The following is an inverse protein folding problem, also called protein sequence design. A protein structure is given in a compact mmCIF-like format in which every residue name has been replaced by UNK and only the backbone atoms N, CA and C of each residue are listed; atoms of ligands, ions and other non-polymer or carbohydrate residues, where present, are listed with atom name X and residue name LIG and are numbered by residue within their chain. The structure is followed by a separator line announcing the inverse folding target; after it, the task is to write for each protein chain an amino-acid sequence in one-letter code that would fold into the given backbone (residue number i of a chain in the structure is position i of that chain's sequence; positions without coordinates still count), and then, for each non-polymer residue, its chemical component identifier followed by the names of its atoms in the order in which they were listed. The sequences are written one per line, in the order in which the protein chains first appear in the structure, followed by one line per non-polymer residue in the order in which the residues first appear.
data_IF_818426325714
#
_entry.id   IF_818426325714
#
_cell.length_a   1.000
_cell.length_b   1.000
_cell.length_c   1.000
_cell.angle_alpha   90.00
_cell.angle_beta   90.00
_cell.angle_gamma   90.00
#
_symmetry.space_group_name_H-M   'P 1'
#
loop_
_entity.id
_entity.type
_entity.pdbx_description
1 polymer ?
#
# COMPACT_ATOMS: atom_id res chain seq x y z
N UNK A 1 -21.45 -21.56 23.79
CA UNK A 1 -20.99 -20.97 22.59
C UNK A 1 -20.98 -21.89 21.32
N UNK A 2 -21.59 -21.93 20.16
CA UNK A 2 -21.18 -23.03 18.95
C UNK A 2 -20.69 -22.34 18.45
N UNK A 3 -19.12 -23.46 18.00
CA UNK A 3 -18.74 -22.79 16.46
C UNK A 3 -19.20 -22.46 15.59
N UNK A 4 -18.75 -21.23 14.97
CA UNK A 4 -19.16 -20.71 14.22
C UNK A 4 -19.02 -20.96 12.92
N UNK A 5 -19.90 -21.05 12.10
CA UNK A 5 -19.52 -22.27 10.92
C UNK A 5 -18.43 -21.51 9.90
N UNK A 6 -17.35 -21.88 9.55
CA UNK A 6 -16.18 -21.74 8.84
C UNK A 6 -16.55 -21.69 8.20
N UNK A 7 -17.77 -20.97 6.81
CA UNK A 7 -17.75 -21.80 5.73
C UNK A 7 -16.40 -21.87 4.99
N UNK A 8 -16.89 -23.05 3.71
CA UNK A 8 -15.66 -23.71 3.17
C UNK A 8 -14.79 -22.49 2.42
N UNK A 9 -13.52 -21.98 2.44
CA UNK A 9 -12.83 -21.23 1.67
C UNK A 9 -13.32 -21.11 0.24
N UNK A 10 -13.36 -22.68 -0.70
CA UNK A 10 -13.36 -22.80 -2.06
C UNK A 10 -15.43 -22.27 -1.46
N UNK A 11 -16.11 -22.38 -1.40
CA UNK A 11 -17.41 -21.61 -1.48
C UNK A 11 -17.00 -19.99 -1.49
N UNK A 12 -16.73 -19.92 -0.86
CA UNK A 12 -16.47 -17.99 -0.87
C UNK A 12 -15.77 -17.83 -2.27
N UNK A 13 -14.66 -18.72 -2.30
CA UNK A 13 -13.95 -18.42 -3.53
C UNK A 13 -14.41 -18.12 -5.21
N UNK A 14 -15.64 -19.36 -4.81
CA UNK A 14 -16.33 -19.86 -6.50
C UNK A 14 -17.48 -18.60 -6.25
N UNK A 15 -17.73 -18.20 -5.42
CA UNK A 15 -19.03 -16.88 -5.25
C UNK A 15 -18.38 -15.51 -6.05
N UNK A 16 -17.29 -15.60 -5.17
CA UNK A 16 -16.33 -14.23 -5.21
C UNK A 16 -15.81 -14.24 -7.31
N UNK A 17 -15.07 -15.52 -7.32
CA UNK A 17 -14.45 -15.67 -8.49
C UNK A 17 -15.85 -15.15 -9.89
N UNK A 18 -17.20 -15.73 -9.48
CA UNK A 18 -18.48 -15.36 -10.76
C UNK A 18 -18.26 -13.97 -10.74
N UNK A 19 -18.30 -13.00 -9.30
CA UNK A 19 -18.28 -11.57 -9.45
C UNK A 19 -17.61 -10.93 -10.33
N UNK A 20 -16.04 -11.61 -9.94
CA UNK A 20 -15.25 -10.77 -10.62
C UNK A 20 -15.08 -11.06 -12.26
N UNK A 21 -15.60 -12.16 -12.81
CA UNK A 21 -15.44 -12.66 -13.92
C UNK A 21 -16.70 -11.92 -14.90
N UNK A 22 -17.68 -11.16 -14.04
CA UNK A 22 -18.79 -10.50 -15.12
C UNK A 22 -18.16 -9.02 -14.47
N UNK A 23 -17.17 -8.55 -13.60
CA UNK A 23 -16.09 -6.95 -13.95
C UNK A 23 -15.10 -7.32 -15.06
N UNK A 24 -14.68 -8.44 -15.14
CA UNK A 24 -13.59 -8.74 -16.30
C UNK A 24 -14.57 -8.97 -18.01
N UNK A 25 -15.67 -8.97 -17.61
CA UNK A 25 -16.07 -10.10 -18.62
C UNK A 25 -16.94 -8.90 -19.72
N UNK A 26 -17.21 -7.99 -18.93
CA UNK A 26 -18.23 -6.47 -19.41
C UNK A 26 -16.98 -5.89 -20.09
N UNK A 27 -17.08 -5.80 -21.45
CA UNK A 27 -16.32 -5.76 -22.55
C UNK A 27 -15.46 -4.24 -22.50
N UNK A 28 -14.39 -4.45 -21.67
CA UNK A 28 -13.61 -3.52 -20.88
C UNK A 28 -13.27 -2.55 -22.66
N UNK A 29 -13.82 -1.88 -22.83
CA UNK A 29 -13.12 -0.89 -24.29
C UNK A 29 -12.38 0.16 -23.77
N UNK A 30 -11.67 0.11 -22.67
CA UNK A 30 -10.90 0.74 -22.03
C UNK A 30 -9.41 0.58 -21.90
N UNK A 31 -9.31 -0.68 -22.26
CA UNK A 31 -7.40 -1.14 -22.46
C UNK A 31 -7.17 -0.73 -23.65
N UNK A 32 -6.16 0.25 -23.94
CA UNK A 32 -5.72 0.52 -25.33
C UNK A 32 -4.75 -0.82 -26.30
N UNK A 33 -4.17 -0.48 -26.87
CA UNK A 33 -3.22 -1.62 -27.75
C UNK A 33 -1.97 -2.12 -27.21
N UNK A 34 -1.79 -1.09 -26.08
CA UNK A 34 -0.38 -1.01 -25.15
C UNK A 34 -0.67 -1.72 -24.15
N UNK A 35 -1.81 -2.41 -23.58
CA UNK A 35 -2.57 -2.83 -22.58
C UNK A 35 -2.79 -2.21 -21.24
N UNK A 36 -2.77 -0.78 -21.79
CA UNK A 36 -2.69 -0.09 -20.30
C UNK A 36 -4.80 0.28 -20.86
N UNK A 37 -5.00 0.70 -19.22
CA UNK A 37 -6.40 1.11 -19.06
C UNK A 37 -5.73 3.26 -19.11
N UNK A 38 -6.90 3.03 -20.30
CA UNK A 38 -7.41 4.56 -20.40
C UNK A 38 -8.35 5.40 -19.43
N UNK A 39 -8.31 5.85 -18.33
CA UNK A 39 -9.08 6.79 -18.15
C UNK A 39 -9.84 7.81 -18.39
N UNK A 40 -10.78 7.07 -19.79
CA UNK A 40 -11.23 7.84 -20.33
C UNK A 40 -12.31 8.74 -19.74
N UNK A 41 -13.46 8.35 -18.48
CA UNK A 41 -14.18 8.90 -17.72
C UNK A 41 -13.23 9.80 -16.35
N UNK A 42 -13.98 10.64 -16.19
CA UNK A 42 -13.24 11.39 -15.22
C UNK A 42 -13.16 10.06 -13.69
N UNK A 43 -14.52 10.10 -13.68
CA UNK A 43 -14.59 9.17 -12.11
C UNK A 43 -13.37 8.04 -12.21
N UNK A 44 -12.79 7.85 -13.01
CA UNK A 44 -11.36 6.79 -13.25
C UNK A 44 -10.10 7.03 -12.83
N UNK A 45 -10.35 8.33 -13.25
CA UNK A 45 -8.73 9.46 -13.24
C UNK A 45 -9.00 9.79 -11.67
N UNK A 46 -9.90 9.80 -10.79
CA UNK A 46 -10.43 10.16 -9.68
C UNK A 46 -9.74 9.76 -8.98
N UNK A 47 -8.93 10.86 -8.01
CA UNK A 47 -8.34 9.92 -6.87
C UNK A 47 -8.54 11.12 -5.38
N UNK A 48 -9.03 10.80 -4.54
CA UNK A 48 -9.31 11.50 -3.48
C UNK A 48 -8.23 11.52 -2.84
N UNK A 49 -7.08 10.94 -3.03
CA UNK A 49 -5.62 11.56 -2.73
C UNK A 49 -4.53 11.01 -3.67
N UNK A 50 -3.91 12.00 -4.54
CA UNK A 50 -2.84 12.86 -3.45
C UNK A 50 -3.78 14.63 -3.87
N UNK A 51 -5.20 14.53 -4.51
CA UNK A 51 -4.95 16.45 -4.00
C UNK A 51 -6.68 16.27 -4.49
N UNK A 52 -7.95 14.99 -4.41
CA UNK A 52 -8.96 15.37 -4.89
C UNK A 52 -9.56 16.01 -6.15
N UNK A 53 -8.64 15.01 -7.10
CA UNK A 53 -8.55 15.55 -8.49
C UNK A 53 -8.69 14.28 -9.63
N UNK A 54 -8.45 14.58 -10.78
CA UNK A 54 -8.98 13.81 -11.85
C UNK A 54 -7.79 13.94 -13.01
N UNK A 55 -6.97 12.68 -12.84
CA UNK A 55 -6.27 12.52 -13.92
C UNK A 55 -6.40 11.83 -15.29
N UNK A 56 -6.32 12.26 -16.00
CA UNK A 56 -6.54 12.03 -17.39
C UNK A 56 -5.48 10.88 -17.75
N UNK A 57 -5.99 10.19 -18.87
CA UNK A 57 -5.04 9.18 -19.97
C UNK A 57 -4.94 7.44 -19.12
N UNK A 58 -3.51 7.09 -19.06
CA UNK A 58 -3.03 6.12 -18.60
C UNK A 58 -2.64 6.61 -16.86
N UNK A 59 -3.95 6.11 -16.18
CA UNK A 59 -3.27 6.59 -14.83
C UNK A 59 -2.25 5.49 -14.09
N UNK A 60 -1.06 5.78 -13.63
CA UNK A 60 -0.27 5.01 -13.89
C UNK A 60 -0.32 3.85 -12.25
N UNK A 61 -1.20 4.33 -11.00
CA UNK A 61 -1.94 4.22 -9.96
C UNK A 61 -2.79 3.06 -10.31
N UNK A 62 -3.96 3.26 -11.61
CA UNK A 62 -4.57 2.72 -12.08
C UNK A 62 -4.75 1.26 -12.45
N UNK A 63 -3.43 1.37 -13.64
CA UNK A 63 -2.69 0.12 -14.05
C UNK A 63 -2.05 -0.67 -13.22
N UNK A 64 -1.77 -0.34 -12.23
CA UNK A 64 -1.10 -1.08 -11.01
C UNK A 64 -1.69 -1.54 -10.46
N UNK A 65 -3.02 -1.23 -10.01
CA UNK A 65 -4.34 -1.62 -9.05
C UNK A 65 -4.60 -2.57 -10.13
N UNK A 66 -4.74 -2.31 -11.46
CA UNK A 66 -5.63 -3.41 -12.44
C UNK A 66 -4.68 -4.55 -12.28
N UNK A 67 -3.25 -4.87 -12.28
CA UNK A 67 -2.27 -5.58 -12.69
C UNK A 67 -2.53 -6.64 -11.84
N UNK A 68 -2.58 -5.69 -10.47
CA UNK A 68 -2.90 -6.69 -9.23
C UNK A 68 -4.02 -7.35 -8.84
N UNK A 69 -4.94 -6.38 -9.37
CA UNK A 69 -5.95 -7.60 -9.40
C UNK A 69 -6.29 -8.29 -10.55
N UNK A 70 -5.83 -8.48 -11.26
CA UNK A 70 -5.37 -9.85 -12.45
C UNK A 70 -4.21 -10.65 -11.78
N UNK A 71 -3.73 -10.45 -10.74
CA UNK A 71 -2.91 -11.43 -10.13
C UNK A 71 -3.79 -12.36 -9.04
N UNK A 72 -4.50 -10.97 -8.38
CA UNK A 72 -5.47 -11.82 -7.46
C UNK A 72 -6.76 -12.64 -8.14
N UNK A 73 -7.34 -12.44 -9.35
CA UNK A 73 -7.79 -13.22 -9.91
C UNK A 73 -7.71 -14.52 -10.92
N UNK A 74 -6.21 -14.61 -10.43
CA UNK A 74 -5.70 -15.32 -10.94
C UNK A 74 -5.41 -16.75 -9.86
N UNK A 75 -5.67 -16.20 -8.20
CA UNK A 75 -5.21 -16.84 -7.70
C UNK A 75 -6.42 -17.29 -6.94
N UNK A 76 -7.82 -16.49 -7.28
CA UNK A 76 -8.99 -16.70 -7.11
C UNK A 76 -9.46 -17.91 -8.17
N UNK A 77 -8.98 -17.75 -9.26
CA UNK A 77 -9.34 -18.68 -10.58
C UNK A 77 -9.04 -20.27 -10.03
N UNK A 78 -7.37 -20.39 -9.13
CA UNK A 78 -6.84 -21.25 -8.67
C UNK A 78 -7.09 -22.01 -7.65
N UNK A 79 -7.97 -21.66 -7.20
CA UNK A 79 -8.66 -21.98 -5.99
C UNK A 79 -9.83 -22.45 -6.35
N UNK A 80 -11.06 -22.46 -7.72
CA UNK A 80 -11.50 -22.99 -8.20
C UNK A 80 -11.05 -23.94 -9.15
N UNK A 81 -9.74 -24.10 -9.17
CA UNK A 81 -9.49 -25.24 -10.36
C UNK A 81 -9.55 -25.54 -11.73
N UNK A 82 -9.95 -23.69 -11.95
CA UNK A 82 -10.37 -22.97 -13.66
C UNK A 82 -8.64 -22.65 -13.82
N UNK A 83 -7.62 -23.44 -13.92
CA UNK A 83 -6.61 -23.31 -14.76
C UNK A 83 -6.84 -22.03 -15.91
N UNK A 84 -7.48 -22.62 -16.74
CA UNK A 84 -7.27 -21.64 -18.08
C UNK A 84 -7.93 -20.45 -17.74
N UNK A 85 -8.48 -20.18 -16.98
CA UNK A 85 -8.63 -18.48 -16.62
C UNK A 85 -7.57 -17.49 -15.66
N UNK A 86 -7.03 -18.67 -15.09
CA UNK A 86 -5.65 -18.27 -14.25
C UNK A 86 -4.40 -18.33 -14.99
N UNK A 87 -4.33 -19.23 -16.47
CA UNK A 87 -3.35 -18.75 -16.77
C UNK A 87 -3.67 -17.22 -17.78
N UNK A 88 -4.76 -17.27 -18.13
CA UNK A 88 -5.56 -15.94 -18.64
C UNK A 88 -5.08 -14.87 -18.42
N UNK A 89 -5.62 -14.69 -16.65
CA UNK A 89 -5.18 -13.63 -15.58
C UNK A 89 -3.52 -13.44 -15.46
N UNK A 90 -2.80 -14.26 -15.62
CA UNK A 90 -1.26 -13.95 -15.43
C UNK A 90 -0.84 -13.42 -16.38
N UNK A 91 -1.45 -13.85 -17.47
CA UNK A 91 -1.02 -13.67 -19.06
C UNK A 91 -1.34 -12.26 -19.16
N UNK A 92 -2.25 -11.81 -19.16
CA UNK A 92 -2.64 -10.52 -18.83
C UNK A 92 -2.32 -9.27 -17.64
N UNK A 93 -1.61 -9.73 -16.75
CA UNK A 93 -1.18 -9.09 -15.75
C UNK A 93 0.04 -8.93 -16.14
N UNK A 94 0.66 -9.80 -16.71
CA UNK A 94 2.44 -9.92 -17.38
C UNK A 94 2.75 -8.60 -18.33
N UNK A 95 1.29 -8.91 -19.28
CA UNK A 95 1.48 -7.73 -20.20
C UNK A 95 1.48 -6.10 -20.20
N UNK A 96 0.50 -6.20 -18.61
CA UNK A 96 0.08 -4.85 -18.17
C UNK A 96 1.41 -3.91 -17.27
N UNK A 97 2.14 -5.56 -16.72
CA UNK A 97 3.22 -4.76 -15.88
C UNK A 97 4.21 -4.19 -17.20
N UNK A 98 4.34 -5.07 -17.71
CA UNK A 98 5.57 -4.63 -18.43
C UNK A 98 4.94 -3.30 -19.68
N UNK A 99 3.87 -3.32 -19.75
CA UNK A 99 3.18 -1.78 -20.64
C UNK A 99 3.51 -0.76 -19.43
N UNK A 100 3.22 -0.64 -18.16
CA UNK A 100 3.45 0.03 -16.89
C UNK A 100 5.54 0.63 -17.13
N UNK A 101 6.00 -0.46 -16.87
CA UNK A 101 7.27 -0.03 -17.23
C UNK A 101 7.73 0.35 -17.94
N UNK A 102 7.65 0.27 -19.39
CA UNK A 102 7.66 0.80 -20.99
C UNK A 102 7.08 2.15 -20.95
N UNK A 103 6.22 2.68 -20.47
CA UNK A 103 5.40 4.09 -21.15
C UNK A 103 5.35 4.91 -19.69
N UNK A 104 5.45 4.00 -18.42
CA UNK A 104 4.79 4.93 -17.36
C UNK A 104 6.00 5.54 -16.50
N UNK A 105 7.25 4.88 -16.62
CA UNK A 105 8.35 5.04 -15.97
C UNK A 105 9.15 6.07 -16.75
N UNK A 106 9.89 6.94 -15.92
CA UNK A 106 10.38 7.99 -16.79
C UNK A 106 11.79 7.78 -15.97
N UNK A 107 12.70 7.27 -16.95
CA UNK A 107 14.04 6.69 -16.49
C UNK A 107 15.25 8.14 -16.22
N UNK A 108 15.10 9.06 -16.64
CA UNK A 108 15.89 10.66 -16.72
C UNK A 108 15.02 10.87 -15.50
N UNK A 109 14.44 11.10 -15.15
CA UNK A 109 13.68 11.50 -13.94
C UNK A 109 13.49 10.63 -12.88
N UNK A 110 13.51 9.14 -12.84
CA UNK A 110 13.96 8.32 -11.66
C UNK A 110 12.39 8.02 -10.73
N UNK A 111 11.64 7.98 -11.75
CA UNK A 111 10.21 8.15 -10.95
C UNK A 111 8.70 7.39 -12.01
N UNK A 112 7.93 6.27 -11.14
CA UNK A 112 7.01 6.72 -12.26
C UNK A 112 5.94 7.71 -12.35
N UNK A 113 5.65 8.03 -13.52
CA UNK A 113 5.01 9.58 -13.88
C UNK A 113 3.23 8.65 -13.44
N UNK A 114 2.43 9.86 -12.85
CA UNK A 114 1.28 10.07 -12.48
C UNK A 114 0.25 9.64 -13.34
N UNK A 115 0.44 9.85 -14.54
CA UNK A 115 -0.36 9.38 -16.06
C UNK A 115 0.45 9.38 -17.02
N UNK A 116 0.26 9.21 -18.22
CA UNK A 116 1.21 9.65 -19.30
C UNK A 116 0.97 11.14 -20.00
N UNK A 117 -0.35 11.58 -19.17
CA UNK A 117 -1.01 13.48 -19.66
C UNK A 117 -0.16 14.51 -18.25
N UNK A 118 -0.07 13.50 -17.16
CA UNK A 118 0.59 14.55 -15.79
C UNK A 118 2.32 13.75 -15.61
N UNK A 119 3.23 13.98 -16.63
CA UNK A 119 4.57 13.47 -16.31
C UNK A 119 5.41 14.48 -15.30
N UNK A 120 4.68 15.67 -15.16
CA UNK A 120 5.38 16.20 -14.37
C UNK A 120 4.50 16.18 -12.55
N UNK A 121 5.65 16.43 -11.74
CA UNK A 121 5.51 15.65 -10.04
C UNK A 121 5.34 14.56 -10.09
N UNK A 122 5.72 14.10 -8.21
CA UNK A 122 5.44 12.83 -8.16
C UNK A 122 4.54 12.37 -6.99
N UNK A 123 3.88 11.01 -7.05
CA UNK A 123 2.74 10.77 -6.38
C UNK A 123 3.54 9.79 -5.75
N UNK A 124 3.08 10.16 -3.65
CA UNK A 124 3.26 9.09 -3.38
C UNK A 124 2.90 7.35 -3.47
N UNK A 125 1.54 7.16 -3.78
CA UNK A 125 0.89 5.96 -4.33
C UNK A 125 1.48 5.27 -5.26
N UNK A 126 1.34 6.24 -6.29
CA UNK A 126 2.30 5.36 -7.79
C UNK A 126 3.62 5.25 -7.87
N UNK A 127 4.63 5.66 -6.94
CA UNK A 127 5.69 4.89 -6.69
C UNK A 127 5.68 4.14 -5.30
N UNK A 128 4.74 4.04 -4.53
CA UNK A 128 4.86 3.18 -3.44
C UNK A 128 4.15 2.17 -4.16
N UNK A 129 3.07 1.77 -4.63
CA UNK A 129 2.25 0.87 -5.36
C UNK A 129 3.17 0.05 -6.48
N UNK A 130 4.01 0.73 -7.15
CA UNK A 130 5.30 0.05 -8.08
C UNK A 130 6.11 -0.88 -7.15
N UNK A 131 6.53 -0.36 -6.26
CA UNK A 131 7.32 -0.90 -5.22
C UNK A 131 6.32 -2.39 -4.51
N UNK A 132 5.39 -1.80 -3.99
CA UNK A 132 4.86 -2.94 -3.14
C UNK A 132 4.26 -3.98 -4.13
N UNK A 133 3.83 -3.60 -5.74
CA UNK A 133 3.79 -4.37 -6.26
C UNK A 133 4.54 -5.33 -7.47
N UNK A 134 5.89 -4.87 -7.08
CA UNK A 134 7.15 -5.70 -7.28
C UNK A 134 7.13 -5.00 -8.88
N UNK A 135 6.42 -4.03 -9.47
CA UNK A 135 6.61 -3.50 -10.82
C UNK A 135 7.84 -2.68 -11.06
N UNK A 136 8.19 -2.62 -10.25
CA UNK A 136 9.29 -1.69 -9.69
C UNK A 136 10.99 -2.58 -9.97
N UNK A 137 10.70 -3.70 -9.30
CA UNK A 137 12.06 -4.38 -9.12
C UNK A 137 12.30 -5.07 -10.10
N UNK A 138 10.92 -5.47 -11.27
CA UNK A 138 11.34 -6.07 -12.72
C UNK A 138 12.27 -5.58 -13.93
N UNK A 139 12.25 -3.70 -13.14
CA UNK A 139 13.31 -2.85 -14.23
C UNK A 139 14.49 -3.18 -13.97
N UNK A 140 14.60 -3.03 -12.36
CA UNK A 140 16.07 -3.59 -12.12
C UNK A 140 15.84 -3.30 -10.09
N UNK A 141 16.57 -4.36 -9.84
CA UNK A 141 16.92 -4.43 -8.12
C UNK A 141 16.88 -2.92 -7.43
N UNK A 142 17.52 -2.12 -7.80
CA UNK A 142 18.03 -1.20 -7.56
C UNK A 142 16.97 0.02 -7.64
N UNK A 143 15.82 -0.05 -8.51
CA UNK A 143 15.10 1.13 -8.77
C UNK A 143 13.97 1.32 -7.49
N UNK A 144 13.51 -0.02 -6.88
CA UNK A 144 12.69 0.71 -5.44
C UNK A 144 13.65 1.89 -4.31
N UNK A 145 14.41 1.60 -4.01
CA UNK A 145 14.87 2.01 -3.25
C UNK A 145 15.27 3.81 -3.70
N UNK A 146 15.74 4.02 -5.45
CA UNK A 146 15.74 5.01 -6.03
C UNK A 146 14.41 5.73 -5.77
N UNK A 147 13.11 4.87 -5.81
CA UNK A 147 12.13 5.73 -5.92
C UNK A 147 11.86 6.37 -4.32
N UNK A 148 11.86 5.36 -3.46
CA UNK A 148 12.12 5.47 -1.85
C UNK A 148 12.43 6.82 -1.70
N UNK A 149 14.10 7.04 -2.34
CA UNK A 149 15.29 8.19 -2.42
C UNK A 149 13.77 9.37 -2.78
N UNK A 150 13.64 9.20 -3.88
CA UNK A 150 12.53 10.11 -4.50
C UNK A 150 11.46 10.54 -3.97
N UNK A 151 10.97 10.10 -3.18
CA UNK A 151 9.68 10.06 -2.57
C UNK A 151 10.32 10.79 -1.37
N UNK A 152 11.55 10.43 -0.90
CA UNK A 152 11.92 11.44 0.75
C UNK A 152 12.20 12.67 0.38
N UNK A 153 12.83 12.67 -0.48
CA UNK A 153 13.38 14.41 -1.34
C UNK A 153 12.62 15.05 -1.65
N UNK A 154 11.53 14.56 -2.83
CA UNK A 154 10.31 15.26 -3.04
C UNK A 154 9.54 16.11 -2.65
N UNK A 155 8.79 14.73 -1.52
CA UNK A 155 7.38 14.87 -0.86
C UNK A 155 7.51 15.19 0.49
N UNK A 156 8.76 14.83 1.48
CA UNK A 156 8.56 15.63 2.81
C UNK A 156 8.65 16.91 2.80
N UNK A 157 7.44 16.95 4.29
CA UNK A 157 7.32 18.78 3.99
C UNK A 157 8.91 18.95 5.18
N UNK A 158 9.66 19.84 5.08
CA UNK A 158 10.31 20.37 5.94
C UNK A 158 10.72 21.96 6.23
N UNK A 159 9.39 22.54 5.86
CA UNK A 159 8.97 23.88 6.40
C UNK A 159 8.70 24.25 7.69
N UNK A 160 8.83 25.38 8.65
CA UNK A 160 8.71 25.61 9.63
C UNK A 160 7.54 24.94 9.94
N UNK A 161 7.29 24.75 10.93
CA UNK A 161 6.22 24.08 12.07
C UNK A 161 5.59 22.98 10.94
N UNK A 162 6.08 22.52 9.59
CA UNK A 162 5.26 21.46 8.99
C UNK A 162 5.61 20.34 9.08
N UNK A 163 5.26 19.35 8.84
CA UNK A 163 5.26 17.72 9.04
C UNK A 163 4.78 16.62 8.12
N UNK A 164 4.81 15.89 7.95
CA UNK A 164 4.53 14.40 6.82
C UNK A 164 5.04 14.68 5.63
N UNK A 165 4.38 13.64 4.81
CA UNK A 165 4.81 13.90 3.67
C UNK A 165 3.71 14.31 2.13
N UNK A 166 3.90 15.06 1.52
CA UNK A 166 2.82 15.27 0.45
C UNK A 166 2.15 14.34 -0.33
N UNK A 167 0.72 14.05 -0.61
CA UNK A 167 0.71 12.86 -1.34
C UNK A 167 1.37 13.24 -2.67
N UNK A 168 1.17 14.05 -3.28
CA UNK A 168 2.04 14.59 -4.29
C UNK A 168 2.68 16.20 -4.06
N UNK A 169 3.60 16.36 -5.53
CA UNK A 169 4.33 17.89 -5.32
C UNK A 169 3.15 18.85 -6.28
N UNK A 170 3.44 20.07 -5.97
CA UNK A 170 2.42 20.65 -6.09
C UNK A 170 2.20 21.40 -7.85
N UNK A 171 3.17 20.70 -8.42
CA UNK A 171 3.51 20.81 -9.93
C UNK A 171 2.89 19.62 -10.78
N UNK A 172 2.70 18.36 -9.65
CA UNK A 172 1.58 17.43 -9.81
C UNK A 172 0.36 17.13 -9.74
N UNK A 173 -0.45 18.39 -9.06
CA UNK A 173 -1.75 18.44 -8.71
C UNK A 173 -2.48 19.14 -9.83
N UNK A 174 -3.97 18.70 -10.10
CA UNK A 174 -4.73 19.22 -10.74
C UNK A 174 -5.02 20.46 -10.34
N UNK A 175 -5.45 21.46 -11.67
CA UNK A 175 -5.82 22.87 -11.30
C UNK A 175 -7.00 22.88 -10.54
N UNK A 176 -7.01 23.93 -9.10
CA UNK A 176 -8.38 24.60 -8.52
C UNK A 176 -8.03 23.01 -7.45
N UNK A 177 -7.61 22.73 -6.92
CA UNK A 177 -7.11 21.59 -5.48
C UNK A 177 -5.70 22.01 -5.14
N UNK A 178 -5.66 21.18 -3.61
CA UNK A 178 -4.56 21.48 -2.63
C UNK A 178 -3.71 20.25 -2.07
N UNK A 179 -2.61 20.71 -2.21
CA UNK A 179 -1.75 19.45 -1.52
C UNK A 179 -1.88 19.57 -0.20
N UNK A 180 -1.92 17.88 0.17
CA UNK A 180 -2.40 17.50 1.76
C UNK A 180 -1.14 16.40 1.68
N UNK A 181 -0.93 16.14 3.14
CA UNK A 181 -0.46 15.04 3.61
C UNK A 181 -1.88 13.89 3.93
N UNK A 182 -1.93 12.59 3.31
CA UNK A 182 -2.62 11.70 3.69
C UNK A 182 -2.16 10.44 4.04
N UNK A 183 -2.79 10.35 5.20
CA UNK A 183 -2.11 9.48 5.98
C UNK A 183 -2.86 7.68 5.51
N UNK A 184 -3.52 7.51 4.62
CA UNK A 184 -3.73 7.28 3.71
C UNK A 184 -3.05 6.50 2.89
N UNK A 185 -2.52 7.54 2.23
CA UNK A 185 -1.55 7.03 0.94
C UNK A 185 -0.08 6.60 1.79
N UNK A 186 0.13 7.37 2.78
CA UNK A 186 1.94 7.30 3.50
C UNK A 186 1.72 6.22 3.85
N UNK A 187 0.59 5.58 4.30
CA UNK A 187 0.46 3.98 4.77
C UNK A 187 1.31 2.86 3.76
N UNK A 188 0.97 3.08 2.36
CA UNK A 188 1.52 2.42 0.93
C UNK A 188 3.01 2.71 1.54
N UNK A 189 3.85 4.32 1.48
CA UNK A 189 5.26 4.51 1.46
C UNK A 189 5.76 4.32 2.47
N UNK A 190 5.30 3.72 3.69
CA UNK A 190 5.60 3.03 5.01
C UNK A 190 6.01 1.68 4.88
N UNK A 191 5.01 1.00 4.50
CA UNK A 191 4.86 -0.29 3.87
C UNK A 191 6.33 -0.64 2.62
N UNK A 192 6.31 0.06 1.72
CA UNK A 192 7.35 0.16 0.69
C UNK A 192 8.54 -0.10 0.98
N UNK A 193 8.79 0.99 2.48
CA UNK A 193 10.04 1.23 3.17
C UNK A 193 10.58 -0.11 3.36
N UNK A 194 9.08 -0.62 4.61
CA UNK A 194 9.49 -1.15 5.81
C UNK A 194 10.12 -3.24 4.61
N UNK A 195 9.18 -2.94 3.35
CA UNK A 195 9.25 -4.38 2.30
C UNK A 195 10.73 -4.19 1.45
N UNK A 196 11.62 -3.03 1.62
CA UNK A 196 12.80 -2.29 0.89
C UNK A 196 13.95 -2.26 2.37
N UNK A 197 13.53 -3.29 3.75
CA UNK A 197 13.87 -2.83 4.73
C UNK A 197 14.54 -1.38 5.31
N UNK A 198 14.44 -0.41 4.56
CA UNK A 198 14.28 0.68 5.12
C UNK A 198 13.56 1.25 6.34
N UNK A 199 13.99 0.46 7.43
CA UNK A 199 13.33 0.46 8.33
C UNK A 199 13.40 2.18 8.72
N UNK A 200 14.23 3.22 9.12
CA UNK A 200 14.59 4.54 9.14
C UNK A 200 13.70 5.45 8.31
N UNK A 201 13.53 4.95 6.93
CA UNK A 201 12.65 5.67 6.62
C UNK A 201 11.24 5.32 6.59
N UNK A 202 11.04 4.65 6.95
CA UNK A 202 9.52 4.00 7.16
C UNK A 202 9.23 4.37 8.71
N UNK A 203 10.08 4.42 9.91
CA UNK A 203 9.58 5.19 10.75
C UNK A 203 9.66 6.70 10.60
N UNK A 204 10.32 7.49 9.79
CA UNK A 204 10.47 8.42 9.27
C UNK A 204 8.88 8.91 8.66
N UNK A 205 8.28 8.34 7.92
CA UNK A 205 7.17 8.39 7.46
C UNK A 205 6.36 8.14 8.25
N UNK A 206 6.37 7.34 9.51
CA UNK A 206 4.98 7.05 10.93
C UNK A 206 5.21 8.01 11.59
N UNK A 207 6.24 8.65 11.92
CA UNK A 207 6.59 9.91 12.77
C UNK A 207 6.11 11.26 12.27
N UNK A 208 6.16 11.18 11.31
CA UNK A 208 6.11 12.63 10.50
C UNK A 208 4.48 12.99 10.01
N UNK A 209 3.51 11.95 10.11
CA UNK A 209 2.34 11.68 9.55
C UNK A 209 1.72 11.43 10.60
N UNK A 210 1.63 10.68 11.62
CA UNK A 210 0.80 9.95 12.72
C UNK A 210 1.23 10.79 14.06
N UNK A 211 2.65 11.44 14.29
CA UNK A 211 2.75 12.14 15.34
C UNK A 211 2.08 13.52 15.93
N UNK A 212 1.29 14.17 14.63
CA UNK A 212 0.53 15.35 14.98
C UNK A 212 -0.78 14.40 15.59
N UNK A 213 -1.75 13.55 15.06
CA UNK A 213 -2.58 13.09 15.91
C UNK A 213 -2.64 12.51 17.00
N UNK A 214 -0.87 12.48 17.52
CA UNK A 214 -1.23 11.54 18.97
C UNK A 214 -1.03 12.84 20.19
N UNK A 215 -0.69 14.05 19.76
CA UNK A 215 0.35 15.22 20.29
C UNK A 215 -1.42 15.58 21.43
N UNK A 216 -1.25 15.84 22.31
CA UNK A 216 -2.27 16.56 23.63
C UNK A 216 -2.53 18.34 22.50
N UNK A 217 -3.62 18.70 21.98
CA UNK A 217 -3.85 20.13 21.56
C UNK A 217 -4.90 20.03 21.14
N UNK A 218 -5.27 20.73 20.80
CA UNK A 218 -6.78 21.38 20.33
C UNK A 218 -7.86 20.79 19.24
N UNK A 219 -6.62 19.85 18.31
CA UNK A 219 -6.90 19.13 17.47
C UNK A 219 -7.35 17.74 17.95
N UNK A 220 -6.80 17.09 19.45
CA UNK A 220 -6.69 15.82 19.75
C UNK A 220 -7.90 14.97 19.78
N UNK A 221 -8.38 14.01 18.81
CA UNK A 221 -9.71 13.23 19.41
C UNK A 221 -9.56 11.73 19.55
N UNK A 222 -8.27 11.31 20.04
CA UNK A 222 -8.08 10.02 19.88
C UNK A 222 -8.55 9.08 19.11
N UNK A 223 -8.51 9.69 17.75
CA UNK A 223 -8.69 8.74 16.33
C UNK A 223 -7.98 9.72 15.39
N UNK A 224 -7.78 8.92 14.57
CA UNK A 224 -6.76 9.44 12.89
C UNK A 224 -7.69 10.36 12.06
N UNK A 225 -7.07 11.17 11.88
CA UNK A 225 -7.91 12.30 10.70
C UNK A 225 -7.77 11.78 9.33
N UNK A 226 -8.53 12.14 8.79
CA UNK A 226 -8.72 11.34 7.10
C UNK A 226 -7.46 12.28 6.59
N UNK A 227 -6.86 13.47 6.23
CA UNK A 227 -5.99 14.17 5.89
C UNK A 227 -5.03 15.59 6.98
N UNK A 228 -4.39 15.55 6.35
CA UNK A 228 -3.61 16.93 6.96
C UNK A 228 -2.86 17.88 5.96
N UNK A 229 -3.24 18.99 6.49
CA UNK A 229 -2.49 19.88 5.55
C UNK A 229 -0.82 20.12 6.06
N UNK A 230 -0.07 20.66 4.89
CA UNK A 230 1.77 20.48 5.15
C UNK A 230 1.96 21.22 6.79
N UNK A 231 1.05 21.85 7.21
CA UNK A 231 1.55 22.33 8.71
C UNK A 231 1.25 21.01 9.81
N UNK A 232 0.94 20.30 10.13
CA UNK A 232 0.52 19.26 10.25
C UNK A 232 -0.72 19.44 11.28
N UNK A 233 -1.91 20.44 10.67
CA UNK A 233 -3.43 20.06 11.35
C UNK A 233 -3.60 19.99 10.13
N UNK A 234 -5.14 19.19 10.98
CA UNK A 234 -6.54 18.84 10.17
C UNK A 234 -6.99 20.54 8.49
N UNK A 235 -7.12 20.07 8.06
CA UNK A 235 -8.38 21.26 7.28
C UNK A 235 -9.61 20.75 8.12
N UNK A 236 -10.26 22.40 7.53
CA UNK A 236 -11.63 22.84 8.35
C UNK A 236 -12.78 21.94 7.91
N UNK A 237 -12.71 21.10 7.36
CA UNK A 237 -13.70 20.22 6.71
C UNK A 237 -12.80 18.59 6.82
N UNK A 238 -11.78 18.91 7.33
CA UNK A 238 -11.43 16.90 7.50
C UNK A 238 -12.27 16.30 8.42
N UNK A 239 -12.53 15.34 8.36
CA UNK A 239 -13.07 14.25 9.19
C UNK A 239 -11.86 13.96 9.91
N UNK A 240 -12.22 14.62 11.24
CA UNK A 240 -11.53 13.85 12.83
C UNK A 240 -11.80 12.40 12.91
N UNK A 241 -11.94 11.60 12.29
CA UNK A 241 -12.24 10.03 12.66
C UNK A 241 -12.43 9.18 11.74
N UNK A 242 -11.32 8.76 11.11
CA UNK A 242 -11.35 8.23 9.46
C UNK A 242 -10.91 7.04 9.31
N UNK A 243 -11.11 5.99 9.41
CA UNK A 243 -10.50 4.83 9.56
C UNK A 243 -9.37 4.35 8.19
N UNK A 244 -9.94 4.80 7.18
CA UNK A 244 -8.68 4.75 5.85
C UNK A 244 -7.60 5.14 6.83
N UNK A 245 -7.08 5.71 7.84
CA UNK A 245 -5.61 6.33 8.02
C UNK A 245 -5.45 5.31 8.95
N UNK A 246 -6.33 4.37 9.33
CA UNK A 246 -5.69 3.74 10.55
C UNK A 246 -4.41 2.55 10.30
N UNK A 247 -3.90 2.60 8.98
CA UNK A 247 -3.31 2.07 8.38
C UNK A 247 -1.82 1.54 8.94
N UNK A 248 -1.31 2.38 9.92
CA UNK A 248 -0.62 2.49 10.94
C UNK A 248 -0.47 1.29 11.56
N UNK A 249 -1.96 0.21 12.40
CA UNK A 249 -2.21 -0.90 12.97
C UNK A 249 -1.56 -2.04 11.92
N UNK A 250 -1.76 -2.03 10.78
CA UNK A 250 -1.40 -3.17 10.07
C UNK A 250 0.60 -3.17 9.69
N UNK A 251 0.74 -1.94 9.66
CA UNK A 251 1.63 -1.54 9.84
C UNK A 251 2.73 -2.14 10.41
N UNK A 252 2.44 -1.87 12.29
CA UNK A 252 3.03 -2.26 13.58
C UNK A 252 2.97 -3.70 13.67
N UNK A 253 1.67 -4.18 13.45
CA UNK A 253 1.83 -5.70 13.09
C UNK A 253 2.97 -6.15 12.28
N UNK A 254 2.41 -5.81 11.13
CA UNK A 254 3.24 -6.54 10.34
C UNK A 254 4.61 -6.66 10.16
N UNK A 255 5.59 -5.34 10.54
CA UNK A 255 6.67 -4.71 10.56
C UNK A 255 7.03 -4.63 11.94
N UNK A 256 6.70 -4.01 12.69
CA UNK A 256 7.27 -3.82 13.92
C UNK A 256 7.48 -4.82 15.02
N UNK A 257 6.33 -5.57 15.16
CA UNK A 257 5.94 -6.94 15.76
C UNK A 257 6.55 -8.13 14.91
N UNK A 258 6.44 -7.79 13.41
CA UNK A 258 7.30 -8.86 12.38
C UNK A 258 6.47 -10.17 12.31
N UNK A 259 5.49 -10.07 12.59
CA UNK A 259 4.08 -10.83 11.87
C UNK A 259 3.52 -11.19 11.17
N UNK A 260 3.79 -11.66 10.09
CA UNK A 260 3.11 -11.83 8.62
C UNK A 260 2.58 -12.81 8.12
N UNK A 261 1.42 -13.49 7.64
CA UNK A 261 0.92 -14.33 7.04
C UNK A 261 1.90 -14.59 5.61
N UNK A 262 2.11 -16.33 5.38
CA UNK A 262 3.15 -16.66 4.05
C UNK A 262 2.31 -17.23 3.42
N UNK A 263 1.33 -17.92 3.74
CA UNK A 263 0.17 -18.41 3.24
C UNK A 263 -1.22 -18.05 3.94
N UNK A 264 -2.66 -18.62 2.77
CA UNK A 264 -3.79 -18.14 3.32
C UNK A 264 -4.28 -18.83 4.99
N UNK A 265 -4.77 -17.99 5.32
CA UNK A 265 -5.74 -18.31 6.92
C UNK A 265 -4.13 -18.37 8.00
N UNK A 266 -2.56 -17.85 7.77
CA UNK A 266 -1.79 -18.10 8.64
C UNK A 266 -1.33 -19.59 8.93
N UNK A 267 -1.97 -20.61 7.53
CA UNK A 267 -1.34 -22.07 8.00
C UNK A 267 0.49 -21.66 7.63
N UNK A 268 0.74 -20.64 7.08
CA UNK A 268 2.16 -20.89 7.34
C UNK A 268 2.64 -18.78 7.85
N UNK A 269 3.40 -19.07 8.31
CA UNK A 269 3.77 -17.07 8.87
C UNK A 269 5.28 -17.07 9.02
N UNK A 270 5.41 -15.47 8.98
CA UNK A 270 6.99 -15.16 9.19
C UNK A 270 6.68 -14.43 10.68
N UNK A 271 8.13 -14.04 11.33
CA UNK A 271 8.15 -13.56 11.78
C UNK A 271 9.74 -12.72 12.26
N UNK A 272 9.86 -11.57 11.60
CA UNK A 272 10.65 -11.28 11.20
C UNK A 272 10.73 -9.60 11.48
N UNK A 273 10.85 -9.25 12.97
CA UNK A 273 10.35 -7.84 13.46
C UNK A 273 11.88 -6.97 12.55
N UNK A 274 11.05 -5.45 12.61
CA UNK A 274 12.06 -4.43 11.91
C UNK A 274 12.30 -3.27 13.13
N UNK A 275 13.20 -3.39 14.25
CA UNK A 275 13.27 -2.68 15.05
C UNK A 275 13.14 -1.16 14.98
N UNK A 276 14.20 -0.60 14.10
CA UNK A 276 14.35 0.59 13.67
C UNK A 276 15.32 0.93 15.20
N UNK A 277 15.11 2.06 15.54
CA UNK A 277 15.75 2.23 16.86
C UNK A 277 14.52 2.15 17.92
N UNK A 278 13.58 1.34 17.92
CA UNK A 278 12.55 1.24 19.43
C UNK A 278 13.78 -0.23 20.04
N UNK A 279 13.68 0.45 21.01
CA UNK A 279 14.16 -1.06 22.57
C UNK A 279 13.74 -2.25 22.82
N UNK A 280 11.70 -2.18 22.25
CA UNK A 280 11.22 -3.47 22.88
C UNK A 280 9.94 -3.16 21.88
N UNK A 281 9.24 -4.05 21.27
CA UNK A 281 7.62 -4.30 20.94
C UNK A 281 7.21 -5.53 21.93
N UNK A 282 5.92 -5.51 22.32
CA UNK A 282 4.91 -6.81 22.20
C UNK A 282 3.66 -6.58 22.13
N UNK A 283 3.14 -7.87 21.77
CA UNK A 283 1.57 -7.74 20.97
C UNK A 283 1.34 -9.15 20.61
N UNK A 284 0.36 -9.32 19.88
CA UNK A 284 -0.38 -10.33 18.74
C UNK A 284 -0.89 -10.16 17.62
N UNK A 285 -0.93 -11.12 17.39
CA UNK A 285 -2.14 -11.32 16.12
C UNK A 285 -2.85 -12.52 15.85
N UNK A 286 -4.49 -12.02 16.22
CA UNK A 286 -5.04 -13.04 15.86
C UNK A 286 -5.38 -14.07 14.86
N UNK A 287 -5.07 -15.28 14.70
CA UNK A 287 -5.55 -15.87 13.36
C UNK A 287 -6.43 -17.33 13.88
N UNK A 288 -6.70 -17.62 12.41
CA UNK A 288 -7.85 -18.78 12.56
C UNK A 288 -7.55 -19.91 13.44
N UNK A 289 -6.35 -20.41 13.61
CA UNK A 289 -5.53 -21.37 14.63
C UNK A 289 -5.17 -21.31 15.65
N UNK A 290 -5.64 -19.80 15.92
CA UNK A 290 -5.15 -19.38 17.22
C UNK A 290 -4.55 -17.88 17.52
N UNK A 291 -4.22 -17.51 18.74
CA UNK A 291 -3.15 -16.28 18.62
C UNK A 291 -1.31 -16.59 18.62
N UNK A 292 -1.07 -15.77 17.70
CA UNK A 292 0.57 -15.81 17.93
C UNK A 292 0.89 -14.54 18.72
N UNK A 293 1.50 -14.66 19.43
CA UNK A 293 2.16 -13.91 20.09
C UNK A 293 3.23 -13.03 20.16
N UNK A 294 4.19 -12.22 20.02
CA UNK A 294 5.46 -11.26 20.30
C UNK A 294 5.98 -10.59 20.83
N UNK A 295 7.30 -11.11 21.79
CA UNK A 295 7.55 -9.90 22.79
C UNK A 295 9.42 -9.85 22.26
N UNK A 296 9.92 -8.93 22.07
CA UNK A 296 11.10 -8.92 21.45
C UNK A 296 11.96 -7.25 22.54
N UNK A 297 12.84 -7.39 22.77
CA UNK A 297 13.60 -6.82 23.29
C UNK A 297 14.74 -5.94 22.92
N UNK A 298 15.28 -5.27 22.19
CA UNK A 298 16.38 -4.64 21.20
C UNK A 298 17.30 -3.99 21.85
N UNK A 299 18.18 -4.58 22.50
CA UNK A 299 19.29 -3.93 23.32
C UNK A 299 20.72 -3.61 22.46
N UNK A 300 21.77 -3.13 22.56
CA UNK A 300 22.69 -2.65 21.70
C UNK A 300 24.00 -3.95 21.90
N UNK A 301 23.44 -4.90 23.17
CA UNK A 301 24.21 -6.24 23.37
C UNK A 301 23.65 -7.63 22.18
N UNK A 302 22.60 -7.38 22.91
CA UNK A 302 21.56 -8.49 22.20
C UNK A 302 20.38 -7.99 21.82
N UNK A 303 19.87 -8.89 20.63
CA UNK A 303 18.11 -9.26 19.89
C UNK A 303 17.58 -10.21 20.63
N UNK A 304 16.81 -10.28 22.08
CA UNK A 304 15.87 -11.20 22.62
C UNK A 304 14.34 -11.55 22.24
N UNK A 305 13.56 -12.23 21.48
CA UNK A 305 12.74 -12.67 20.90
C UNK A 305 12.09 -13.90 21.75
N UNK A 306 10.62 -13.68 22.41
CA UNK A 306 9.85 -15.07 22.91
C UNK A 306 8.44 -14.59 21.96
N UNK A 307 8.55 -15.95 21.32
CA UNK A 307 6.88 -15.94 20.49
C UNK A 307 6.46 -17.33 20.90
N UNK A 308 5.04 -17.15 21.18
CA UNK A 308 4.19 -17.79 21.64
C UNK A 308 3.00 -18.53 20.01
N UNK A 309 3.09 -19.40 19.32
CA UNK A 309 2.90 -19.88 18.25
C UNK A 309 1.07 -21.46 18.69
N UNK A 310 0.36 -20.99 17.88
CA UNK A 310 -0.36 -22.10 17.43
C UNK A 310 0.04 -23.34 17.18
N UNK A 311 -0.41 -24.86 17.48
CA UNK A 311 0.48 -25.91 17.37
C UNK A 311 0.29 -26.33 15.88
N UNK A 312 -0.89 -25.53 15.25
CA UNK A 312 -1.13 -26.28 13.77
C UNK A 312 -0.68 -25.43 13.00
N UNK A 313 0.70 -24.74 12.79
CA UNK A 313 1.03 -23.65 12.03
C UNK A 313 2.40 -24.10 12.48
N UNK A 314 3.41 -23.68 11.04
CA UNK A 314 4.47 -23.41 10.83
C UNK A 314 4.95 -21.95 10.13
N UNK A 315 6.30 -21.25 11.08
CA UNK A 315 6.67 -20.21 10.51
C UNK A 315 8.62 -20.34 10.66
N UNK A 316 8.94 -19.13 9.92
CA UNK A 316 10.16 -18.79 9.75
C UNK A 316 10.37 -17.35 10.86
#
# INVERSE_FOLDING_TARGET
MTPGHIESPLIQGAQRYQRLTLINGGSIRIIDTNNLVVASNPIWGYDYNPSYGTYNGKFTKLNILYAMALENAASLADVVNNTTAALQYRQQAAAVRTAVNTYLYNSTANFYMISDQQTVGIAQDTNSLAILSGIASELNSSIPQRLLEQMKQKLRVLVANGTGYLSTTADGIPSGTSVIVSPFISFFHAAAAFEQDRSDLAFDVLDSVWSPMAQPGPYFTGTFWESERPNGYPGASTSMAHTWSAGITPILSKYVLGIKPMSAGYTKWSIRPQPGNLTWAAGSVCTPHGIITVNWNNSHAEFRIVVNIPRSTSGI
#
